data_IF_807909961788
#
_entry.id   IF_807909961788
#
_cell.length_a   1.000
_cell.length_b   1.000
_cell.length_c   1.000
_cell.angle_alpha   90.00
_cell.angle_beta   90.00
_cell.angle_gamma   90.00
#
_symmetry.space_group_name_H-M   'P 1'
#
loop_
_entity.id
_entity.type
_entity.pdbx_description
1 polymer ?
#
# COMPACT_ATOMS: atom_id res chain seq x y z
N UNK A 1 12.63 -0.80 13.34
CA UNK A 1 14.16 -0.82 13.20
C UNK A 1 14.46 0.19 12.63
N UNK A 2 15.24 1.45 12.54
CA UNK A 2 15.76 2.19 11.92
C UNK A 2 16.68 1.90 11.05
N UNK A 3 16.72 0.62 10.19
CA UNK A 3 17.85 -0.31 9.45
C UNK A 3 17.72 0.53 8.25
N UNK A 4 18.29 0.67 7.56
CA UNK A 4 18.87 0.48 5.96
C UNK A 4 17.79 -0.06 5.33
N UNK A 5 17.38 -1.48 5.59
CA UNK A 5 16.02 -1.95 4.86
C UNK A 5 14.84 -1.26 5.46
N UNK A 6 14.41 -0.76 6.15
CA UNK A 6 13.28 -0.14 6.70
C UNK A 6 13.72 1.38 5.66
N UNK A 7 14.59 1.76 5.78
CA UNK A 7 14.47 3.60 4.92
C UNK A 7 14.17 3.21 3.72
N UNK A 8 14.81 1.89 3.17
CA UNK A 8 14.39 1.44 1.47
C UNK A 8 12.56 1.09 1.86
N UNK A 9 12.13 0.36 2.74
CA UNK A 9 10.86 -0.02 2.40
C UNK A 9 10.09 1.41 2.49
N UNK A 10 10.38 2.34 3.10
CA UNK A 10 9.74 3.57 3.41
C UNK A 10 9.62 5.02 2.47
N UNK A 11 11.03 4.42 1.49
CA UNK A 11 10.78 5.27 0.42
C UNK A 11 9.95 4.84 -1.23
N UNK A 12 9.43 3.10 -0.71
CA UNK A 12 8.08 2.94 -1.65
C UNK A 12 7.22 3.23 -0.94
N UNK A 13 6.65 3.47 0.12
CA UNK A 13 5.55 3.90 0.30
C UNK A 13 4.61 4.93 0.10
N UNK A 14 3.81 5.39 -0.48
CA UNK A 14 3.26 6.53 -0.52
C UNK A 14 2.11 6.89 -0.13
N UNK A 15 1.52 7.58 0.47
CA UNK A 15 0.30 8.41 1.46
C UNK A 15 0.00 9.50 1.29
N UNK A 16 -0.98 9.65 0.32
CA UNK A 16 -2.21 10.81 -0.31
C UNK A 16 -3.51 11.22 0.62
N UNK A 17 -3.36 12.46 0.56
CA UNK A 17 -4.37 12.48 1.72
C UNK A 17 -5.89 12.81 1.00
N UNK A 18 -6.20 12.54 0.29
CA UNK A 18 -7.21 12.54 -0.84
C UNK A 18 -7.14 11.03 -1.98
N UNK A 19 -8.55 11.62 -2.63
CA UNK A 19 -8.97 9.90 -2.97
C UNK A 19 -8.18 9.69 -4.70
N UNK A 20 -7.22 10.96 -5.29
CA UNK A 20 -6.63 11.06 -6.34
C UNK A 20 -5.22 10.72 -5.82
N UNK A 21 -4.48 10.36 -6.95
CA UNK A 21 -2.85 10.16 -6.67
C UNK A 21 -2.59 10.01 -8.38
N UNK A 22 -1.14 10.80 -8.35
CA UNK A 22 -0.09 10.58 -9.48
C UNK A 22 -0.08 10.15 -10.12
N UNK A 23 -0.34 8.66 -9.64
CA UNK A 23 0.12 7.48 -10.64
C UNK A 23 -0.80 6.61 -11.29
N UNK A 24 -1.49 7.24 -12.28
CA UNK A 24 -2.67 7.10 -13.00
C UNK A 24 -2.10 6.18 -14.32
N UNK A 25 -0.24 6.57 -14.65
CA UNK A 25 0.50 5.63 -15.41
C UNK A 25 0.73 4.20 -15.08
N UNK A 26 1.02 3.93 -13.86
CA UNK A 26 1.63 3.18 -13.23
C UNK A 26 0.46 1.32 -13.38
N UNK A 27 -0.82 1.82 -13.79
CA UNK A 27 -1.92 1.12 -13.42
C UNK A 27 -1.86 0.26 -12.23
N UNK A 28 -2.08 0.56 -11.45
CA UNK A 28 -1.99 -0.21 -9.98
C UNK A 28 -3.12 -1.21 -9.62
N UNK A 29 -3.38 -1.81 -9.44
CA UNK A 29 -4.09 -3.29 -8.86
C UNK A 29 -4.12 -2.80 -7.62
N UNK A 30 -6.53 -2.93 -7.61
CA UNK A 30 -6.73 -2.49 -6.04
C UNK A 30 -6.39 -4.25 -5.49
N UNK A 31 -6.09 -3.54 -4.09
CA UNK A 31 -5.70 -4.86 -3.35
C UNK A 31 -7.05 -5.10 -2.15
N UNK A 32 -7.28 -5.94 -2.08
CA UNK A 32 -8.82 -6.00 -1.04
C UNK A 32 -8.11 -7.15 0.20
N UNK A 33 -7.06 -6.47 0.81
CA UNK A 33 -6.59 -7.33 2.33
C UNK A 33 -7.81 -7.55 3.10
N UNK A 34 -9.28 -6.97 3.01
CA UNK A 34 -10.24 -7.89 3.84
C UNK A 34 -10.61 -8.97 3.57
N UNK A 35 -10.13 -9.40 1.96
CA UNK A 35 -10.86 -10.66 1.32
C UNK A 35 -9.62 -12.02 1.80
N UNK A 36 -8.36 -10.92 2.10
CA UNK A 36 -6.98 -12.16 2.06
C UNK A 36 -7.46 -12.69 3.46
N UNK A 37 -8.38 -12.36 5.04
CA UNK A 37 -7.89 -12.75 5.78
C UNK A 37 -8.93 -13.69 5.97
N UNK A 38 -9.39 -15.51 5.86
CA UNK A 38 -10.22 -16.29 6.16
C UNK A 38 -11.39 -16.07 7.78
N UNK A 39 -10.85 -15.00 8.69
CA UNK A 39 -11.11 -14.43 9.79
C UNK A 39 -12.46 -13.30 9.86
N UNK A 40 -12.56 -12.85 8.19
CA UNK A 40 -13.08 -12.13 8.28
C UNK A 40 -14.52 -12.20 7.75
N UNK A 41 -14.95 -13.52 7.33
CA UNK A 41 -15.96 -14.11 6.39
C UNK A 41 -17.17 -14.37 7.57
N UNK A 42 -17.14 -14.21 8.93
CA UNK A 42 -18.08 -14.39 10.06
C UNK A 42 -19.71 -13.70 9.61
#
# INVERSE_FOLDING_TARGET
>A
TRGPLGRQQMKNLRVYAGPAHPHEAQAPDSLDVGAMNPKNKR
#
